data_IF_115150489772
#
_entry.id   IF_115150489772
#
_cell.length_a   1.000
_cell.length_b   1.000
_cell.length_c   1.000
_cell.angle_alpha   90.00
_cell.angle_beta   90.00
_cell.angle_gamma   90.00
#
_symmetry.space_group_name_H-M   'P 1'
#
loop_
_entity.id
_entity.type
_entity.pdbx_description
1 polymer ?
#
# COMPACT_ATOMS: atom_id res chain seq x y z
N UNK A 1 1.01 6.93 39.03
CA UNK A 1 0.16 7.30 38.40
C UNK A 1 0.47 7.93 36.90
N UNK A 2 0.05 7.64 35.90
CA UNK A 2 0.10 7.36 34.64
C UNK A 2 1.45 8.49 33.90
N UNK A 3 1.90 8.10 33.22
CA UNK A 3 2.32 9.14 32.44
C UNK A 3 3.11 9.06 31.02
N UNK A 4 2.36 9.50 30.22
CA UNK A 4 2.74 9.49 28.95
C UNK A 4 3.63 8.79 27.91
N UNK A 5 1.89 7.27 27.24
CA UNK A 5 2.07 7.16 25.49
C UNK A 5 2.58 8.54 24.98
N UNK A 6 3.27 9.31 24.30
CA UNK A 6 3.25 10.13 23.37
C UNK A 6 2.57 9.56 22.13
N UNK A 7 0.91 9.50 21.20
CA UNK A 7 0.54 9.09 20.54
C UNK A 7 1.85 9.92 19.47
N UNK A 8 2.48 9.57 18.87
CA UNK A 8 3.09 10.22 17.56
C UNK A 8 1.99 9.85 16.58
N UNK A 9 1.28 10.88 16.35
CA UNK A 9 0.23 10.41 15.21
C UNK A 9 1.26 11.04 14.42
N UNK A 10 1.27 9.81 13.40
CA UNK A 10 2.10 9.67 12.19
C UNK A 10 0.65 9.76 11.38
N UNK A 11 0.73 11.04 11.41
CA UNK A 11 -0.14 11.77 9.69
C UNK A 11 0.32 11.10 8.75
N UNK A 12 0.17 10.04 8.22
CA UNK A 12 -0.23 9.58 6.91
C UNK A 12 -0.58 10.87 6.07
N UNK A 13 0.17 12.20 6.17
CA UNK A 13 -0.77 12.75 5.40
C UNK A 13 -0.86 12.08 3.78
N UNK A 14 -2.14 11.81 3.25
CA UNK A 14 -2.21 11.24 1.81
C UNK A 14 -1.33 11.97 0.97
N UNK A 15 -0.25 11.74 1.17
CA UNK A 15 0.52 12.57 -0.40
C UNK A 15 -0.13 11.72 -1.28
N UNK A 16 -0.66 12.96 -2.41
CA UNK A 16 -0.85 12.08 -3.59
C UNK A 16 -0.11 12.02 -4.36
N UNK A 17 0.87 10.64 -4.18
CA UNK A 17 1.75 10.18 -5.13
C UNK A 17 0.40 10.14 -6.23
N UNK A 18 1.01 11.10 -7.42
CA UNK A 18 0.54 10.00 -8.37
C UNK A 18 0.33 9.31 -9.21
N UNK A 19 -0.32 8.03 -8.66
CA UNK A 19 -0.33 6.82 -9.23
C UNK A 19 -0.03 6.32 -10.39
N UNK A 20 0.97 6.61 -10.67
CA UNK A 20 1.20 5.95 -12.23
C UNK A 20 1.12 4.65 -12.63
N UNK A 21 0.42 3.79 -11.95
CA UNK A 21 0.69 2.38 -12.07
C UNK A 21 -0.60 2.11 -11.95
N UNK A 22 -1.15 1.46 -13.35
CA UNK A 22 -2.39 0.87 -13.78
C UNK A 22 -2.48 -0.53 -12.48
N UNK A 23 -3.64 -0.87 -12.36
CA UNK A 23 -3.76 -2.52 -11.67
C UNK A 23 -2.93 -3.41 -11.90
N UNK A 24 -2.26 -4.01 -11.58
CA UNK A 24 -1.75 -5.14 -11.87
C UNK A 24 -1.71 -6.32 -10.91
N UNK A 25 -1.86 -7.08 -12.34
CA UNK A 25 -2.75 -8.95 -11.42
C UNK A 25 -1.05 -9.42 -11.20
N UNK A 26 -1.02 -10.28 -9.81
CA UNK A 26 -0.64 -11.05 -9.42
C UNK A 26 -0.95 -12.16 -8.65
N UNK A 27 -0.36 -13.70 -8.65
CA UNK A 27 -0.38 -14.74 -8.56
C UNK A 27 -1.06 -15.43 -7.47
N UNK A 28 -0.89 -14.06 -6.43
CA UNK A 28 -0.68 -14.37 -5.06
C UNK A 28 -0.86 -13.12 -4.06
N UNK A 29 -1.02 -13.40 -2.93
CA UNK A 29 -1.53 -12.38 -2.15
C UNK A 29 -0.32 -11.51 -1.51
N UNK A 30 0.67 -12.64 -1.55
CA UNK A 30 1.80 -12.61 -0.79
C UNK A 30 2.64 -11.45 -1.73
N UNK A 31 2.66 -11.82 -3.03
CA UNK A 31 3.37 -11.54 -4.46
C UNK A 31 3.11 -9.73 -4.25
N UNK A 32 1.23 -9.54 -4.02
CA UNK A 32 0.43 -8.26 -3.84
C UNK A 32 1.28 -7.48 -2.78
N UNK A 33 1.65 -7.73 -1.91
CA UNK A 33 1.96 -7.34 -0.62
C UNK A 33 3.60 -6.83 -0.99
N UNK A 34 4.00 -7.74 -1.58
CA UNK A 34 5.70 -7.44 -1.49
C UNK A 34 6.10 -6.31 -2.94
N UNK A 35 5.43 -6.37 -3.86
CA UNK A 35 5.32 -5.46 -4.75
C UNK A 35 4.99 -4.32 -4.48
N UNK A 36 3.80 -4.46 -3.40
CA UNK A 36 3.09 -2.95 -3.18
C UNK A 36 3.78 -2.88 -2.35
N UNK A 37 4.69 -3.11 -1.48
CA UNK A 37 5.42 -2.14 -0.42
C UNK A 37 6.82 -1.72 -0.78
N UNK A 38 7.21 -2.65 -1.76
CA UNK A 38 8.53 -2.08 -2.64
C UNK A 38 8.28 -0.90 -3.78
N UNK A 39 7.00 -0.59 -4.20
CA UNK A 39 6.93 0.41 -4.99
C UNK A 39 6.42 1.59 -4.23
N UNK A 40 5.68 1.03 -2.84
CA UNK A 40 5.36 2.18 -1.89
C UNK A 40 6.95 2.95 -1.33
N UNK A 41 7.73 2.14 -0.95
CA UNK A 41 9.10 2.26 -0.69
C UNK A 41 9.69 2.96 -1.56
N UNK A 42 9.67 2.76 -2.59
CA UNK A 42 10.33 3.65 -4.00
C UNK A 42 9.72 4.80 -4.19
N UNK A 43 8.95 5.29 -3.80
CA UNK A 43 7.73 6.49 -3.55
C UNK A 43 7.18 6.50 -4.74
N UNK A 44 6.88 5.67 -5.61
CA UNK A 44 6.00 5.00 -7.01
C UNK A 44 4.36 5.04 -6.67
N UNK A 45 4.23 4.54 -5.22
CA UNK A 45 2.72 4.37 -5.04
C UNK A 45 2.73 5.82 -3.39
N UNK A 46 1.38 5.64 -3.33
CA UNK A 46 1.33 6.10 -1.87
C UNK A 46 0.66 5.15 -1.12
N UNK A 47 0.03 4.37 -2.03
CA UNK A 47 -0.69 2.71 -1.22
C UNK A 47 -1.50 2.09 -2.60
N UNK A 48 -1.42 1.13 -2.10
CA UNK A 48 -2.14 0.05 -2.43
C UNK A 48 -3.03 -0.96 -1.70
N UNK A 49 -3.95 -1.65 -2.24
CA UNK A 49 -4.90 -2.71 -1.85
C UNK A 49 -4.91 -4.19 -2.92
N UNK A 50 -4.42 -4.73 -2.33
CA UNK A 50 -4.56 -6.50 -2.99
C UNK A 50 -6.06 -7.27 -2.59
N UNK A 51 -6.58 -6.84 -4.03
CA UNK A 51 -8.07 -7.39 -4.21
C UNK A 51 -7.96 -8.92 -4.82
N UNK A 52 -8.29 -9.93 -4.63
CA UNK A 52 -9.00 -11.11 -4.73
C UNK A 52 -10.17 -11.07 -5.81
N UNK A 53 -9.76 -11.47 -7.37
CA UNK A 53 -10.81 -11.29 -8.31
C UNK A 53 -10.69 -12.59 -9.10
N UNK A 54 -11.83 -12.53 -9.26
CA UNK A 54 -11.40 -13.97 -10.14
C UNK A 54 -10.60 -15.03 -9.91
N UNK A 55 -9.15 -15.45 -10.37
CA UNK A 55 -8.66 -16.48 -9.72
C UNK A 55 -7.11 -16.18 -9.74
N UNK A 56 -7.26 -14.38 -9.31
CA UNK A 56 -5.95 -13.93 -8.74
C UNK A 56 -6.01 -12.83 -8.18
N UNK A 57 -5.45 -12.10 -7.54
CA UNK A 57 -4.85 -10.79 -6.98
C UNK A 57 -4.55 -9.88 -7.99
N UNK A 58 -5.63 -8.91 -7.56
CA UNK A 58 -5.26 -7.12 -8.57
C UNK A 58 -4.69 -6.39 -7.60
N UNK A 59 -3.31 -6.02 -7.72
CA UNK A 59 -2.61 -4.91 -7.00
C UNK A 59 -3.64 -3.70 -7.33
N UNK A 60 -4.29 -3.12 -6.98
CA UNK A 60 -5.03 -2.01 -7.05
C UNK A 60 -4.30 -0.29 -6.26
N UNK A 61 -3.59 0.38 -6.88
CA UNK A 61 -2.87 1.39 -6.38
C UNK A 61 -3.59 2.62 -6.59
N UNK A 62 -3.16 3.81 -5.68
CA UNK A 62 -3.79 4.86 -5.41
C UNK A 62 -2.90 6.05 -4.91
#
# INVERSE_FOLDING_TARGET
MKSLRKKVAAAAGTASATTNLAPHWTASYLECQTLGNKLAQDGRLTGFNCVAKGNGIWMMPW
#
